data_IF_698501872807
#
_entry.id   IF_698501872807
#
_cell.length_a   1.000
_cell.length_b   1.000
_cell.length_c   1.000
_cell.angle_alpha   90.00
_cell.angle_beta   90.00
_cell.angle_gamma   90.00
#
_symmetry.space_group_name_H-M   'P 1'
#
loop_
_entity.id
_entity.type
_entity.pdbx_description
1 polymer ?
#
# COMPACT_ATOMS: atom_id res chain seq x y z
N UNK A 1 -4.55 -24.35 49.20
CA UNK A 1 -3.83 -22.81 48.66
C UNK A 1 -2.87 -23.85 47.74
N UNK A 2 -2.58 -22.97 46.55
CA UNK A 2 -1.79 -23.89 45.83
C UNK A 2 -1.55 -22.69 44.50
N UNK A 3 -0.91 -21.27 44.95
CA UNK A 3 -0.87 -20.51 43.87
C UNK A 3 0.20 -20.75 42.79
N UNK A 4 -0.47 -21.10 41.24
CA UNK A 4 0.45 -21.42 39.90
C UNK A 4 0.77 -20.07 39.77
N UNK A 5 2.03 -19.53 39.46
CA UNK A 5 2.79 -18.28 38.83
C UNK A 5 2.96 -18.81 37.66
N UNK A 6 1.95 -17.72 36.45
CA UNK A 6 2.22 -17.89 35.24
C UNK A 6 3.57 -16.99 34.84
N UNK A 7 4.63 -17.33 34.41
CA UNK A 7 5.61 -16.48 33.80
C UNK A 7 4.89 -15.92 32.60
N UNK A 8 4.75 -15.17 32.15
CA UNK A 8 4.21 -14.30 31.06
C UNK A 8 5.68 -13.98 30.27
N UNK A 9 6.37 -14.50 29.20
CA UNK A 9 7.32 -14.33 28.92
C UNK A 9 6.70 -13.39 27.61
N UNK A 10 7.22 -12.37 27.90
CA UNK A 10 6.99 -11.04 26.30
C UNK A 10 8.05 -11.24 25.15
N UNK A 11 6.96 -11.55 24.49
CA UNK A 11 8.11 -12.13 23.18
C UNK A 11 8.17 -10.86 22.96
N UNK A 12 9.54 -10.52 22.91
CA UNK A 12 10.06 -9.30 21.77
C UNK A 12 9.78 -9.56 20.21
N UNK A 13 9.09 -8.79 19.55
CA UNK A 13 8.39 -9.09 18.36
C UNK A 13 9.57 -8.01 17.05
N UNK A 14 10.52 -8.80 16.91
CA UNK A 14 11.75 -8.64 16.16
C UNK A 14 10.86 -7.85 14.89
N UNK A 15 10.37 -6.64 14.77
CA UNK A 15 9.81 -5.73 13.95
C UNK A 15 11.11 -6.19 12.60
N UNK A 16 10.81 -6.80 11.47
CA UNK A 16 11.47 -6.47 10.68
C UNK A 16 11.23 -5.44 9.98
N UNK A 17 12.30 -4.08 9.85
CA UNK A 17 12.87 -3.17 9.01
C UNK A 17 12.60 -3.77 7.67
N UNK A 18 11.42 -4.03 7.64
CA UNK A 18 11.61 -3.85 5.54
C UNK A 18 12.44 -2.34 5.51
N UNK A 19 13.70 -2.77 4.87
CA UNK A 19 14.27 -1.86 3.85
C UNK A 19 13.45 -1.18 2.82
N UNK A 20 12.84 0.08 2.83
CA UNK A 20 11.67 0.67 2.08
C UNK A 20 12.52 1.10 0.87
N UNK A 21 12.65 0.70 0.06
CA UNK A 21 13.54 0.51 -1.28
C UNK A 21 13.02 1.87 -2.20
N UNK A 22 11.49 2.38 -2.19
CA UNK A 22 11.00 3.02 -2.87
C UNK A 22 10.41 3.93 -1.88
N UNK A 23 10.89 5.20 -2.41
CA UNK A 23 9.98 6.34 -1.81
C UNK A 23 9.10 7.44 -2.64
N UNK A 24 7.96 7.61 -2.12
CA UNK A 24 6.88 8.24 -3.06
C UNK A 24 7.03 9.55 -2.79
N UNK A 25 6.98 10.58 -3.65
CA UNK A 25 6.83 11.99 -3.38
C UNK A 25 5.65 12.19 -3.40
N UNK A 26 5.23 13.68 -2.50
CA UNK A 26 3.53 13.68 -2.35
C UNK A 26 2.49 13.19 -2.89
N UNK A 27 2.57 13.86 -4.41
CA UNK A 27 1.96 13.68 -4.83
C UNK A 27 1.45 12.40 -5.84
N UNK A 28 2.85 11.60 -5.47
CA UNK A 28 2.89 10.22 -5.84
C UNK A 28 1.29 9.32 -5.38
N UNK A 29 0.60 8.08 -5.94
CA UNK A 29 -0.13 7.71 -5.81
C UNK A 29 0.39 5.93 -6.70
N UNK A 30 0.10 5.09 -5.76
CA UNK A 30 0.46 3.73 -6.71
C UNK A 30 -0.51 2.40 -6.11
N UNK A 31 -1.22 1.39 -6.68
CA UNK A 31 -1.58 0.36 -6.68
C UNK A 31 -0.45 -0.88 -5.69
N UNK A 32 -1.03 -1.25 -4.95
CA UNK A 32 -0.22 -2.60 -4.18
C UNK A 32 -0.96 -3.66 -3.49
N UNK A 33 -0.78 -4.31 -3.27
CA UNK A 33 -0.82 -5.48 -2.80
C UNK A 33 -1.16 -5.57 -1.13
N UNK A 34 -2.27 -5.41 -0.51
CA UNK A 34 -2.75 -5.20 0.56
C UNK A 34 -1.68 -6.66 1.75
N UNK A 35 -1.66 -7.78 1.05
CA UNK A 35 -0.91 -8.53 1.90
C UNK A 35 0.41 -8.69 1.85
N UNK A 36 0.96 -8.31 1.01
CA UNK A 36 2.49 -8.40 0.83
C UNK A 36 3.14 -6.95 1.13
N UNK A 37 2.25 -5.67 0.68
CA UNK A 37 2.86 -4.64 0.33
C UNK A 37 3.69 -4.57 -1.40
N UNK A 38 3.34 -5.93 -1.77
CA UNK A 38 4.39 -5.18 -3.39
C UNK A 38 3.59 -4.76 -3.73
N UNK A 39 4.42 -3.92 -5.24
CA UNK A 39 4.29 -3.01 -5.85
C UNK A 39 3.39 -3.18 -7.41
N UNK A 40 2.20 -3.24 -7.36
CA UNK A 40 1.67 -3.22 -8.49
C UNK A 40 1.20 -2.69 -9.92
N UNK A 41 2.53 -2.56 -10.76
CA UNK A 41 2.27 -1.66 -11.57
C UNK A 41 1.62 -1.37 -12.56
N UNK A 42 1.16 -2.22 -13.37
CA UNK A 42 0.22 -2.69 -14.51
C UNK A 42 -1.00 -2.13 -13.64
N UNK A 43 -1.45 -2.35 -13.00
CA UNK A 43 -2.61 -1.78 -11.66
C UNK A 43 -2.83 -0.50 -12.24
N UNK A 44 -1.50 0.00 -11.13
CA UNK A 44 -1.05 1.54 -10.84
C UNK A 44 -1.41 2.54 -12.62
N UNK A 45 -0.51 1.59 -13.76
CA UNK A 45 -0.50 2.24 -15.20
C UNK A 45 -2.41 2.22 -15.35
N UNK A 46 -2.64 1.41 -15.31
CA UNK A 46 -4.52 1.22 -15.39
C UNK A 46 -5.31 2.21 -15.12
N UNK A 47 -4.98 2.36 -14.02
CA UNK A 47 -5.93 3.28 -13.26
C UNK A 47 -5.49 4.97 -13.06
N UNK A 48 -3.92 4.70 -13.39
CA UNK A 48 -3.57 6.03 -14.06
C UNK A 48 -3.99 6.69 -15.10
N UNK A 49 -3.89 5.93 -16.49
CA UNK A 49 -4.85 5.99 -17.63
C UNK A 49 -6.27 6.35 -17.30
N UNK A 50 -6.74 5.57 -16.54
CA UNK A 50 -8.43 5.66 -16.84
C UNK A 50 -8.34 6.87 -15.90
N UNK A 51 -7.75 7.60 -15.08
CA UNK A 51 -8.03 8.70 -14.45
C UNK A 51 -7.58 10.04 -15.53
N UNK A 52 -6.91 9.93 -16.18
CA UNK A 52 -6.13 10.86 -17.87
C UNK A 52 -4.92 11.48 -16.66
N UNK A 53 -3.97 10.34 -16.04
CA UNK A 53 -2.90 11.22 -15.43
C UNK A 53 -1.63 10.08 -16.17
N UNK A 54 -0.86 10.67 -16.24
CA UNK A 54 0.47 10.15 -16.47
C UNK A 54 1.01 9.54 -15.64
N UNK A 55 1.32 7.91 -16.10
CA UNK A 55 2.41 7.34 -15.14
C UNK A 55 3.84 7.60 -15.50
N UNK A 56 4.54 7.63 -14.51
CA UNK A 56 6.39 7.71 -14.55
C UNK A 56 6.78 6.46 -13.25
N UNK A 57 7.53 5.19 -14.14
CA UNK A 57 8.01 4.20 -13.76
C UNK A 57 6.88 3.18 -12.52
N UNK A 58 5.57 3.14 -13.18
CA UNK A 58 5.08 2.72 -12.79
C UNK A 58 4.26 3.45 -11.46
N UNK A 59 4.33 4.37 -11.39
CA UNK A 59 3.61 5.59 -10.07
C UNK A 59 2.87 6.89 -10.64
N UNK A 60 1.66 6.93 -10.42
CA UNK A 60 0.82 8.05 -10.84
C UNK A 60 1.20 9.48 -9.74
N UNK A 61 1.93 10.07 -10.72
CA UNK A 61 1.31 11.87 -9.91
C UNK A 61 -0.24 12.23 -9.92
N UNK A 62 -0.84 12.16 -8.89
CA UNK A 62 -2.27 12.19 -8.23
C UNK A 62 -2.53 13.61 -7.63
N UNK A 63 -3.44 14.63 -8.42
CA UNK A 63 -3.33 15.68 -7.27
C UNK A 63 -3.92 15.41 -6.09
N UNK A 64 -3.74 16.13 -5.26
CA UNK A 64 -4.45 16.11 -4.13
C UNK A 64 -5.63 15.44 -3.42
N UNK A 65 -6.84 16.22 -4.25
CA UNK A 65 -8.04 16.01 -4.43
C UNK A 65 -8.35 14.83 -5.27
N UNK A 66 -7.99 14.37 -6.17
CA UNK A 66 -8.10 13.10 -6.94
C UNK A 66 -7.81 11.84 -6.15
N UNK A 67 -7.09 12.29 -5.07
CA UNK A 67 -5.94 10.46 -4.57
C UNK A 67 -6.91 9.60 -4.06
N UNK A 68 -8.34 10.36 -3.73
CA UNK A 68 -9.40 9.27 -2.99
C UNK A 68 -9.79 8.48 -3.89
N UNK A 69 -10.15 9.34 -4.89
CA UNK A 69 -10.75 8.41 -6.16
C UNK A 69 -9.86 7.27 -6.76
N UNK A 70 -8.79 7.32 -6.79
CA UNK A 70 -7.25 6.80 -7.33
C UNK A 70 -7.24 5.31 -6.20
N UNK A 71 -7.62 5.96 -5.02
CA UNK A 71 -7.56 4.57 -3.56
C UNK A 71 -8.90 3.51 -4.08
N UNK A 72 -10.16 4.52 -4.31
CA UNK A 72 -10.85 3.61 -4.85
C UNK A 72 -11.36 2.97 -6.22
N UNK A 73 -10.64 3.22 -6.96
CA UNK A 73 -10.30 2.86 -8.77
C UNK A 73 -9.72 1.40 -8.41
N UNK A 74 -8.26 1.66 -7.44
CA UNK A 74 -7.46 0.27 -7.60
C UNK A 74 -8.02 -0.32 -6.75
N UNK A 75 -9.22 -0.16 -5.84
CA UNK A 75 -10.16 -1.38 -4.98
C UNK A 75 -11.06 -1.65 -6.04
N UNK A 76 -11.51 -1.34 -6.97
CA UNK A 76 -12.76 -1.16 -8.37
C UNK A 76 -12.28 -2.33 -9.28
N UNK A 77 -10.92 -2.64 -9.32
CA UNK A 77 -10.05 -3.76 -10.28
C UNK A 77 -10.69 -5.10 -10.24
N UNK A 78 -11.62 -5.16 -8.95
CA UNK A 78 -12.28 -6.70 -8.74
C UNK A 78 -10.93 -8.16 -9.12
N UNK A 79 -9.88 -7.55 -7.95
CA UNK A 79 -8.97 -7.94 -7.84
C UNK A 79 -8.63 -8.36 -6.51
N UNK A 80 -8.35 -9.65 -6.03
CA UNK A 80 -8.02 -9.66 -4.39
C UNK A 80 -6.77 -8.96 -3.81
N UNK A 81 -7.13 -8.46 -2.96
CA UNK A 81 -5.93 -7.41 -2.60
C UNK A 81 -5.31 -6.80 -2.50
N UNK A 82 -5.79 -5.85 -3.80
CA UNK A 82 -5.48 -5.01 -4.27
C UNK A 82 -5.82 -3.37 -3.98
N UNK A 83 -5.07 -2.39 -3.21
CA UNK A 83 -5.67 -1.37 -2.34
C UNK A 83 -4.69 0.05 -3.49
N UNK A 84 -5.29 1.19 -3.39
CA UNK A 84 -4.28 2.02 -4.09
C UNK A 84 -3.95 2.66 -2.51
N UNK A 85 -2.46 3.32 -2.95
CA UNK A 85 -1.86 4.35 -1.91
C UNK A 85 -1.27 5.42 -2.49
N UNK A 86 -1.46 6.17 -1.59
CA UNK A 86 -0.65 7.71 -2.10
C UNK A 86 -0.31 8.39 -0.86
N UNK A 87 0.97 9.21 -0.67
CA UNK A 87 1.53 9.94 0.54
C UNK A 87 1.15 11.06 0.96
#
# INVERSE_FOLDING_TARGET
MRLSVLFLSLGLSSGALAACDWYLQPDDCICMNSTNGALLKSQTATVCRFMGYRTASSICGVDREARQEFKDNCKGLNQENVIGHCR
#
